data_IF_135318010243
#
_entry.id   IF_135318010243
#
_cell.length_a   1.000
_cell.length_b   1.000
_cell.length_c   1.000
_cell.angle_alpha   90.00
_cell.angle_beta   90.00
_cell.angle_gamma   90.00
#
_symmetry.space_group_name_H-M   'P 1'
#
loop_
_entity.id
_entity.type
_entity.pdbx_description
1 polymer ?
#
# COMPACT_ATOMS: atom_id res chain seq x y z
N UNK A 1 -1.75 -3.72 19.36
CA UNK A 1 -0.24 -3.12 18.48
C UNK A 1 -0.25 -2.52 17.56
N UNK A 2 1.06 -2.34 17.18
CA UNK A 2 1.63 -1.13 16.59
C UNK A 2 1.53 -1.82 15.15
N UNK A 3 0.40 -1.55 14.14
CA UNK A 3 0.54 -2.04 12.77
C UNK A 3 1.63 -1.96 11.86
N UNK A 4 2.26 -0.50 12.24
CA UNK A 4 3.35 -0.01 11.61
C UNK A 4 4.86 -1.21 11.87
N UNK A 5 4.76 -1.37 13.09
CA UNK A 5 6.32 -2.45 13.81
C UNK A 5 5.65 -3.91 13.05
N UNK A 6 4.79 -4.51 12.93
CA UNK A 6 4.14 -5.66 12.55
C UNK A 6 4.66 -5.41 10.60
N UNK A 7 4.37 -4.51 10.23
CA UNK A 7 4.50 -4.53 8.74
C UNK A 7 5.98 -4.17 8.81
N UNK A 8 6.97 -3.57 9.48
CA UNK A 8 8.23 -3.48 8.89
C UNK A 8 8.73 -4.71 9.23
N UNK A 9 8.64 -5.65 10.63
CA UNK A 9 8.53 -6.91 10.73
C UNK A 9 8.70 -7.76 9.68
N UNK A 10 7.62 -8.07 9.26
CA UNK A 10 7.04 -8.74 8.33
C UNK A 10 7.68 -8.60 6.96
N UNK A 11 8.12 -6.99 6.20
CA UNK A 11 8.77 -7.09 4.86
C UNK A 11 10.57 -7.24 5.01
N UNK A 12 11.49 -6.89 6.50
CA UNK A 12 12.15 -7.09 7.00
C UNK A 12 12.24 -8.59 6.75
N UNK A 13 12.11 -9.59 7.11
CA UNK A 13 11.69 -10.59 6.59
C UNK A 13 11.47 -11.39 5.95
N UNK A 14 10.94 -10.96 5.06
CA UNK A 14 11.21 -11.07 3.29
C UNK A 14 11.75 -10.86 2.50
N UNK A 15 12.70 -9.49 3.14
CA UNK A 15 13.77 -9.07 2.44
C UNK A 15 15.20 -9.95 3.24
N UNK A 16 15.27 -10.11 3.99
CA UNK A 16 16.29 -11.21 4.73
C UNK A 16 16.43 -12.52 4.00
N UNK A 17 15.08 -13.03 3.38
CA UNK A 17 15.12 -13.93 2.69
C UNK A 17 15.95 -14.03 1.53
N UNK A 18 16.69 -12.86 0.87
CA UNK A 18 17.11 -12.86 -0.53
C UNK A 18 16.80 -13.59 -1.86
N UNK A 19 15.49 -14.13 -2.02
CA UNK A 19 15.08 -14.62 -2.84
C UNK A 19 13.45 -14.10 -3.41
N UNK A 20 13.39 -12.32 -2.88
CA UNK A 20 11.91 -11.51 -2.62
C UNK A 20 11.54 -10.91 -3.78
N UNK A 21 10.51 -11.26 -4.51
CA UNK A 21 10.13 -10.24 -5.92
C UNK A 21 9.52 -8.80 -5.29
N UNK A 22 8.49 -7.87 -5.68
CA UNK A 22 7.73 -7.35 -5.84
C UNK A 22 6.70 -7.81 -5.16
N UNK A 23 6.31 -8.63 -5.34
CA UNK A 23 4.60 -9.39 -5.36
C UNK A 23 4.94 -10.07 -3.84
N UNK A 24 6.12 -10.47 -3.22
CA UNK A 24 6.74 -11.14 -2.10
C UNK A 24 6.23 -9.93 -0.49
N UNK A 25 6.20 -8.84 -0.73
CA UNK A 25 6.19 -8.00 0.20
C UNK A 25 4.55 -7.48 -0.13
N UNK A 26 3.48 -7.75 -0.70
CA UNK A 26 2.24 -7.82 -1.42
C UNK A 26 1.46 -8.10 0.06
N UNK A 27 1.64 -9.41 0.67
CA UNK A 27 0.82 -9.72 1.91
C UNK A 27 1.29 -8.92 3.29
N UNK A 28 2.50 -8.57 3.55
CA UNK A 28 2.79 -7.47 4.09
C UNK A 28 1.93 -6.09 4.29
N UNK A 29 2.03 -5.86 2.97
CA UNK A 29 1.19 -4.40 2.40
C UNK A 29 -0.81 -4.40 2.85
N UNK A 30 -1.19 -5.52 2.32
CA UNK A 30 -2.63 -5.89 2.59
C UNK A 30 -2.99 -6.01 4.26
N UNK A 31 -2.27 -6.48 4.94
CA UNK A 31 -1.96 -6.73 6.25
C UNK A 31 -1.85 -5.16 7.24
N UNK A 32 -1.61 -4.85 6.48
CA UNK A 32 -0.94 -2.95 7.04
C UNK A 32 -2.82 -2.30 6.71
N UNK A 33 -3.01 -2.28 5.66
CA UNK A 33 -4.01 -2.10 5.05
C UNK A 33 -5.07 -2.19 5.91
N UNK A 34 -5.39 -3.40 5.75
CA UNK A 34 -6.22 -4.31 6.96
C UNK A 34 -6.64 -3.95 8.23
N UNK A 35 -5.53 -3.84 8.72
CA UNK A 35 -5.49 -3.00 10.40
C UNK A 35 -5.72 -1.56 10.52
N UNK A 36 -5.69 -0.84 9.16
CA UNK A 36 -6.31 0.97 9.62
C UNK A 36 -7.78 1.25 10.22
N UNK A 37 -8.68 0.44 9.52
CA UNK A 37 -9.67 0.51 10.18
C UNK A 37 -10.12 -0.95 10.01
N UNK A 38 -11.34 -1.19 10.24
CA UNK A 38 -12.04 -3.07 10.30
C UNK A 38 -12.78 -2.92 9.10
N UNK A 39 -12.85 -1.78 8.40
CA UNK A 39 -13.80 -1.68 6.97
C UNK A 39 -13.30 -1.88 5.86
N UNK A 40 -11.95 -1.64 5.74
CA UNK A 40 -11.07 -1.81 4.78
C UNK A 40 -11.01 -3.07 4.51
N UNK A 41 -11.17 -3.41 3.32
CA UNK A 41 -10.30 -4.54 2.40
C UNK A 41 -9.64 -4.82 1.48
N UNK A 42 -8.02 -5.02 1.36
CA UNK A 42 -7.19 -5.11 -0.12
C UNK A 42 -7.24 -6.12 -0.24
N UNK A 43 -7.81 -6.19 -1.64
CA UNK A 43 -7.96 -7.29 -2.59
C UNK A 43 -6.43 -7.01 -3.61
N UNK A 44 -5.99 -8.46 -3.32
CA UNK A 44 -5.04 -8.14 -3.95
C UNK A 44 -4.90 -9.27 -5.27
N UNK A 45 -4.27 -8.87 -6.53
CA UNK A 45 -4.49 -9.01 -7.98
C UNK A 45 -6.48 -9.05 -8.50
N UNK A 46 -7.08 -7.77 -8.30
CA UNK A 46 -8.04 -7.73 -8.30
C UNK A 46 -8.54 -7.98 -9.89
N UNK A 47 -9.93 -8.34 -10.09
CA UNK A 47 -9.80 -8.34 -11.55
C UNK A 47 -9.88 -7.65 -12.55
N UNK A 48 -9.10 -7.38 -13.87
CA UNK A 48 -8.69 -6.59 -14.68
C UNK A 48 -9.89 -5.65 -15.17
N UNK A 49 -9.88 -4.19 -14.93
CA UNK A 49 -10.71 -3.58 -15.19
C UNK A 49 -10.16 -2.81 -17.18
N UNK A 50 -11.19 -2.15 -17.57
CA UNK A 50 -10.78 -1.79 -18.87
C UNK A 50 -9.64 -0.67 -18.81
N UNK A 51 -9.18 -0.08 -17.73
CA UNK A 51 -7.52 0.62 -17.68
C UNK A 51 -6.68 0.15 -17.09
N UNK A 52 -6.63 -1.25 -17.13
CA UNK A 52 -5.54 -2.18 -16.24
C UNK A 52 -5.10 -3.11 -15.41
N UNK A 53 -4.40 -4.06 -14.87
CA UNK A 53 -4.19 -4.42 -13.58
C UNK A 53 -3.52 -3.63 -12.62
N UNK A 54 -4.68 -3.06 -11.52
CA UNK A 54 -3.82 -2.80 -10.59
C UNK A 54 -3.85 -4.19 -9.49
N UNK A 55 -2.37 -3.86 -8.62
CA UNK A 55 -2.04 -5.08 -7.40
C UNK A 55 -3.19 -5.12 -6.87
N UNK A 56 -3.71 -4.14 -5.84
CA UNK A 56 -4.47 -4.23 -5.19
C UNK A 56 -5.63 -3.08 -5.72
N UNK A 57 -7.14 -3.42 -5.14
CA UNK A 57 -8.77 -2.64 -4.75
C UNK A 57 -8.22 -2.92 -3.69
N UNK A 58 -8.71 -1.06 -2.88
CA UNK A 58 -9.37 -0.87 -2.02
C UNK A 58 -10.48 -0.72 -1.71
N UNK A 59 -11.39 -2.05 -0.49
CA UNK A 59 -12.60 -1.42 -0.40
C UNK A 59 -13.02 -0.67 1.17
N UNK A 60 -14.10 -0.37 1.28
CA UNK A 60 -14.51 0.04 2.81
C UNK A 60 -15.78 -0.22 2.92
N UNK A 61 -16.09 -1.34 3.12
CA UNK A 61 -17.27 -2.27 2.89
C UNK A 61 -18.21 -2.48 2.18
N UNK A 62 -18.81 -2.39 1.39
CA UNK A 62 -19.52 -2.32 -0.15
C UNK A 62 -18.99 -1.56 -1.03
N UNK A 63 -18.14 -0.15 -0.34
CA UNK A 63 -17.62 0.82 -1.43
C UNK A 63 -16.40 0.77 -1.86
N UNK A 64 -15.61 0.89 -3.41
CA UNK A 64 -14.95 0.67 -3.83
C UNK A 64 -13.80 1.96 -3.89
N UNK A 65 -12.97 1.94 -2.93
CA UNK A 65 -12.22 3.51 -2.33
C UNK A 65 -11.12 3.56 -3.58
N UNK A 66 -10.55 2.87 -4.27
CA UNK A 66 -9.69 2.99 -5.10
C UNK A 66 -8.99 1.55 -5.05
N UNK A 67 -7.42 1.95 -6.18
CA UNK A 67 -6.70 1.21 -6.53
C UNK A 67 -5.33 0.96 -5.98
N UNK A 68 -3.76 0.82 -5.16
CA UNK A 68 -2.67 0.64 -4.93
C UNK A 68 -1.98 -0.02 -6.03
N UNK A 69 -0.64 0.21 -6.58
CA UNK A 69 0.18 -0.29 -7.20
C UNK A 69 1.58 -0.62 -5.92
N UNK A 70 2.33 -1.81 -6.01
CA UNK A 70 3.49 -2.14 -5.27
C UNK A 70 4.40 -1.51 -6.34
N UNK A 71 5.67 -0.98 -5.11
CA UNK A 71 6.67 -0.49 -6.16
C UNK A 71 8.00 -1.71 -5.41
N UNK A 72 8.76 -2.10 -6.48
CA UNK A 72 10.38 -2.16 -5.92
C UNK A 72 10.96 -1.24 -4.63
N UNK A 73 11.26 -2.09 -3.93
CA UNK A 73 12.30 -1.07 -2.43
C UNK A 73 12.96 -0.34 -2.86
N UNK A 74 14.22 -1.20 -4.21
CA UNK A 74 15.29 -0.33 -4.66
C UNK A 74 15.19 0.38 -5.75
N UNK A 75 14.17 0.62 -5.82
CA UNK A 75 13.43 1.52 -6.92
C UNK A 75 13.23 2.97 -6.24
N UNK A 76 12.89 2.72 -4.45
CA UNK A 76 12.41 3.58 -3.97
C UNK A 76 13.48 4.17 -2.82
N UNK A 77 14.50 4.78 -3.45
CA UNK A 77 15.13 4.99 -2.19
C UNK A 77 14.65 6.34 -1.63
N UNK A 78 14.71 5.13 -0.24
CA UNK A 78 13.60 5.52 1.13
C UNK A 78 13.66 7.14 1.69
N UNK A 79 14.61 7.72 1.55
CA UNK A 79 14.93 8.89 2.37
C UNK A 79 13.76 9.73 1.39
N UNK A 80 14.00 9.96 0.11
CA UNK A 80 13.42 10.69 -1.03
C UNK A 80 12.19 10.47 -0.82
N UNK A 81 11.69 9.22 -0.98
CA UNK A 81 10.24 8.77 -1.27
C UNK A 81 9.12 9.01 0.42
N UNK A 82 10.15 8.96 2.11
CA UNK A 82 9.60 9.15 2.86
C UNK A 82 9.24 10.73 2.86
N UNK A 83 10.11 11.73 1.84
CA UNK A 83 9.87 13.04 1.88
C UNK A 83 8.64 13.55 0.96
N UNK A 84 9.01 12.92 0.22
CA UNK A 84 7.84 12.42 -1.53
C UNK A 84 6.27 12.94 -0.25
N UNK A 85 6.17 11.44 -0.08
CA UNK A 85 5.19 10.86 0.70
C UNK A 85 4.65 12.03 1.87
N UNK A 86 5.21 12.61 2.31
CA UNK A 86 5.14 13.22 3.37
C UNK A 86 4.76 14.84 2.97
N UNK A 87 5.65 15.35 1.82
CA UNK A 87 5.09 16.31 1.26
C UNK A 87 3.91 16.27 0.12
N UNK A 88 3.43 14.96 -0.06
CA UNK A 88 2.60 14.68 -0.76
C UNK A 88 1.34 14.63 0.36
N UNK A 89 1.47 14.11 1.48
CA UNK A 89 0.51 14.08 2.54
C UNK A 89 0.29 15.12 3.19
N UNK A 90 0.88 16.35 3.34
CA UNK A 90 0.42 18.00 3.62
C UNK A 90 -0.08 18.71 2.46
N UNK A 91 0.40 18.50 1.02
CA UNK A 91 -0.03 18.36 -0.26
C UNK A 91 -1.68 18.52 -0.05
N UNK A 92 -2.23 16.60 0.23
CA UNK A 92 -3.41 16.85 0.46
C UNK A 92 -4.41 17.19 1.39
N UNK A 93 -4.05 17.84 2.46
CA UNK A 93 -4.66 18.83 3.51
C UNK A 93 -5.16 20.09 2.76
N UNK A 94 -4.21 20.62 1.86
CA UNK A 94 -4.42 21.70 1.37
C UNK A 94 -5.88 21.29 -0.54
N UNK A 95 -6.52 20.32 -0.69
CA UNK A 95 -6.70 20.03 -1.81
C UNK A 95 -7.91 19.11 -1.65
N UNK A 96 -8.87 19.00 -0.71
CA UNK A 96 -10.29 19.05 -0.55
C UNK A 96 -10.56 20.26 -1.00
N UNK A 97 -11.23 20.00 -2.23
CA UNK A 97 -12.29 20.64 -2.81
C UNK A 97 -13.53 19.73 -3.48
N UNK A 98 -14.48 19.73 -2.81
CA UNK A 98 -15.70 18.63 -3.20
C UNK A 98 -16.10 19.19 -3.97
N UNK A 99 -15.93 18.27 -5.27
CA UNK A 99 -17.13 18.13 -6.28
C UNK A 99 -17.69 16.99 -6.21
#
# INVERSE_FOLDING_TARGET
>A
MNYLQVYFQEVTQVYQGQNATEHSYRPALKKLMESLDSGIQAINEPKRIACGAPDFLVKNGVLDVGYMEAKDTEVLNVKKSLIKIAQNMLNFGRRIKIF
#
